data_IF_088009345767
#
_entry.id   IF_088009345767
#
_cell.length_a   1.000
_cell.length_b   1.000
_cell.length_c   1.000
_cell.angle_alpha   90.00
_cell.angle_beta   90.00
_cell.angle_gamma   90.00
#
_symmetry.space_group_name_H-M   'P 1'
#
loop_
_entity.id
_entity.type
_entity.pdbx_description
1 polymer ?
#
# COMPACT_ATOMS: atom_id res chain seq x y z
N UNK A 1 2.23 22.09 6.87
CA UNK A 1 1.52 21.79 5.64
C UNK A 1 2.46 20.54 4.89
N UNK A 2 2.76 19.09 5.19
CA UNK A 2 3.24 18.26 4.35
C UNK A 2 2.96 18.47 2.79
N UNK A 3 3.80 19.13 2.00
CA UNK A 3 3.78 19.17 0.38
C UNK A 3 3.91 17.99 0.13
N UNK A 4 2.43 17.18 -0.53
CA UNK A 4 2.39 15.83 -0.91
C UNK A 4 3.05 16.27 -2.83
N UNK A 5 4.01 15.65 -2.55
CA UNK A 5 5.29 15.51 -3.52
C UNK A 5 4.29 14.27 -4.12
N UNK A 6 4.27 14.40 -5.84
CA UNK A 6 3.90 13.42 -6.78
C UNK A 6 5.09 12.09 -6.69
N UNK A 7 4.52 10.97 -6.86
CA UNK A 7 5.32 10.18 -6.52
C UNK A 7 6.54 9.97 -7.77
N UNK A 8 6.03 10.29 -8.98
CA UNK A 8 7.19 11.14 -9.92
C UNK A 8 8.41 12.00 -9.64
N UNK A 9 7.81 12.78 -8.53
CA UNK A 9 8.74 14.30 -8.24
C UNK A 9 9.44 13.61 -6.84
N UNK A 10 9.86 12.41 -6.08
CA UNK A 10 10.03 11.67 -5.42
C UNK A 10 11.50 11.33 -5.53
N UNK A 11 12.55 11.66 -4.68
CA UNK A 11 13.55 10.46 -4.91
C UNK A 11 13.97 8.81 -4.72
N UNK A 12 14.48 8.36 -5.24
CA UNK A 12 14.41 7.48 -4.38
C UNK A 12 14.51 6.61 -3.03
N UNK A 13 15.00 7.40 -2.61
CA UNK A 13 14.68 6.81 -1.11
C UNK A 13 13.64 7.24 -0.05
N UNK A 14 12.74 8.60 -0.99
CA UNK A 14 11.53 8.96 -0.56
C UNK A 14 10.21 7.53 -1.11
N UNK A 15 10.77 7.10 -1.98
CA UNK A 15 9.78 5.83 -3.01
C UNK A 15 9.95 5.03 -2.07
N UNK A 16 11.41 4.28 -2.13
CA UNK A 16 11.44 3.37 -1.26
C UNK A 16 10.82 3.43 0.27
N UNK A 17 10.76 4.60 0.84
CA UNK A 17 9.79 4.84 2.19
C UNK A 17 8.28 4.71 1.93
N UNK A 18 8.12 5.31 1.21
CA UNK A 18 6.76 5.08 0.66
C UNK A 18 6.08 3.44 0.28
N UNK A 19 7.04 2.89 -0.24
CA UNK A 19 6.66 1.43 -0.61
C UNK A 19 6.61 0.64 0.39
N UNK A 20 7.41 0.54 1.54
CA UNK A 20 8.02 0.39 2.50
C UNK A 20 6.56 0.56 3.40
N UNK A 21 6.13 1.58 3.83
CA UNK A 21 5.03 1.46 4.39
C UNK A 21 3.58 1.24 3.88
N UNK A 22 3.25 0.99 2.70
CA UNK A 22 2.46 0.52 1.77
C UNK A 22 2.08 -0.61 2.16
N UNK A 23 3.68 -1.80 2.35
CA UNK A 23 3.62 -2.88 2.02
C UNK A 23 3.55 -3.09 3.33
N UNK A 24 3.88 -2.60 4.96
CA UNK A 24 3.03 -2.80 6.11
C UNK A 24 1.58 -2.09 6.61
N UNK A 25 1.47 -1.51 5.55
CA UNK A 25 -0.04 -1.10 5.90
C UNK A 25 -0.87 -1.96 4.92
N UNK A 26 -0.52 -2.77 4.19
CA UNK A 26 -1.30 -3.81 3.30
C UNK A 26 -1.33 -4.85 4.56
N UNK A 27 -0.38 -5.55 4.98
CA UNK A 27 0.15 -6.77 5.52
C UNK A 27 -1.10 -6.21 6.35
N UNK A 28 -1.02 -5.42 7.14
CA UNK A 28 -2.08 -5.01 8.63
C UNK A 28 -3.42 -5.48 7.79
N UNK A 29 -3.84 -4.74 7.08
CA UNK A 29 -5.12 -5.01 6.47
C UNK A 29 -5.52 -6.07 6.06
N UNK A 30 -4.62 -7.03 5.50
CA UNK A 30 -4.76 -8.81 4.86
C UNK A 30 -5.17 -9.03 6.10
N UNK A 31 -4.12 -9.23 7.38
CA UNK A 31 -4.59 -9.97 8.37
C UNK A 31 -5.92 -9.64 9.01
N UNK A 32 -6.26 -7.93 9.52
CA UNK A 32 -7.45 -7.78 9.68
C UNK A 32 -8.76 -8.52 8.39
N UNK A 33 -8.56 -8.36 7.15
CA UNK A 33 -9.52 -9.00 6.48
C UNK A 33 -9.68 -10.43 6.55
N UNK A 34 -8.19 -11.23 6.40
CA UNK A 34 -8.25 -12.48 7.09
C UNK A 34 -9.45 -13.09 8.53
N UNK A 35 -9.33 -12.01 9.14
CA UNK A 35 -9.85 -12.35 10.50
C UNK A 35 -11.04 -12.66 10.47
N UNK A 36 -11.84 -11.72 9.42
CA UNK A 36 -13.26 -11.60 8.72
C UNK A 36 -13.90 -12.28 7.33
N UNK A 37 -12.93 -12.98 7.29
CA UNK A 37 -13.14 -13.90 5.85
C UNK A 37 -13.42 -13.01 4.87
N UNK A 38 -12.64 -11.54 4.77
CA UNK A 38 -13.10 -10.37 3.44
C UNK A 38 -11.95 -11.03 2.89
N UNK A 39 -12.74 -11.26 1.09
CA UNK A 39 -11.95 -12.20 0.24
C UNK A 39 -10.84 -11.00 -0.71
N UNK A 40 -10.54 -9.96 0.15
CA UNK A 40 -9.33 -8.98 -0.69
C UNK A 40 -8.12 -9.24 0.18
N UNK A 41 -8.31 -10.24 1.34
CA UNK A 41 -7.23 -10.57 2.50
C UNK A 41 -5.98 -11.25 1.49
N UNK A 42 -6.22 -11.86 0.19
CA UNK A 42 -4.93 -12.27 -0.33
C UNK A 42 -4.41 -11.36 -1.42
N UNK A 43 -5.01 -10.46 -1.81
CA UNK A 43 -4.44 -9.39 -2.40
C UNK A 43 -3.95 -8.47 -2.29
N UNK A 44 -4.15 -8.12 -0.51
CA UNK A 44 -3.24 -7.22 -0.36
C UNK A 44 -2.19 -7.64 0.32
N UNK A 45 -2.23 -9.13 0.97
CA UNK A 45 -0.99 -9.97 1.39
C UNK A 45 -0.03 -10.01 -0.07
N UNK A 46 -0.35 -10.22 -1.45
CA UNK A 46 0.81 -10.42 -2.48
C UNK A 46 1.38 -9.28 -2.88
N UNK A 47 0.10 -7.77 -2.47
CA UNK A 47 0.76 -6.96 -2.78
C UNK A 47 1.36 -6.19 -1.82
N UNK A 48 1.79 -6.53 -0.58
CA UNK A 48 2.35 -6.14 0.59
C UNK A 48 4.03 -6.87 -0.06
N UNK A 49 3.68 -8.58 0.24
CA UNK A 49 5.25 -9.20 0.27
C UNK A 49 5.87 -8.76 -1.41
N UNK A 50 4.87 -8.25 -2.51
CA UNK A 50 5.66 -7.85 -3.39
C UNK A 50 6.21 -6.29 -3.25
N UNK A 51 5.74 -5.66 -2.80
CA UNK A 51 6.02 -3.88 -2.37
C UNK A 51 7.71 -4.66 -1.33
N UNK A 52 7.20 -5.41 -0.77
CA UNK A 52 8.80 -5.83 0.81
C UNK A 52 9.59 -5.82 -0.52
N UNK A 53 9.64 -7.04 -1.39
CA UNK A 53 10.80 -7.71 -1.91
C UNK A 53 11.05 -6.87 -3.37
N UNK A 54 10.00 -6.45 -3.59
CA UNK A 54 10.96 -5.42 -5.00
C UNK A 54 10.94 -3.95 -4.60
N UNK A 55 11.12 -3.75 -3.51
CA UNK A 55 10.84 -2.35 -2.98
C UNK A 55 12.01 -1.10 -4.27
N UNK A 56 12.89 -1.58 -3.66
CA UNK A 56 14.26 -0.87 -4.41
C UNK A 56 14.18 -0.83 -5.87
N UNK A 57 13.86 -2.19 -6.54
CA UNK A 57 13.95 -1.89 -7.84
C UNK A 57 12.36 -1.44 -8.22
N UNK A 58 11.42 -1.49 -7.83
CA UNK A 58 9.97 -0.19 -7.89
C UNK A 58 10.74 0.92 -7.58
N UNK A 59 11.47 1.42 -6.76
CA UNK A 59 11.82 2.82 -6.17
C UNK A 59 13.13 3.61 -7.66
N UNK A 60 13.78 2.27 -8.06
CA UNK A 60 14.59 3.02 -9.00
C UNK A 60 14.11 2.89 -10.36
N UNK A 61 12.67 2.58 -10.71
CA UNK A 61 12.26 2.42 -11.70
C UNK A 61 11.54 3.93 -12.14
N UNK A 62 12.52 4.61 -13.16
CA UNK A 62 12.06 5.77 -13.76
C UNK A 62 10.66 5.70 -14.56
N UNK A 63 10.23 4.65 -14.42
CA UNK A 63 9.28 4.58 -15.55
C UNK A 63 7.61 4.55 -14.26
N UNK A 64 6.19 4.33 -14.95
CA UNK A 64 5.26 4.51 -14.60
C UNK A 64 5.04 3.09 -13.24
N UNK A 65 5.79 2.07 -13.34
CA UNK A 65 5.85 1.17 -12.43
C UNK A 65 5.21 1.80 -10.78
N UNK A 66 6.13 2.41 -9.86
CA UNK A 66 6.41 2.94 -8.90
C UNK A 66 4.49 3.62 -8.60
N UNK A 67 4.33 4.58 -9.74
CA UNK A 67 2.97 5.16 -9.52
C UNK A 67 1.72 3.96 -10.05
N UNK A 68 2.03 3.03 -10.51
CA UNK A 68 0.71 1.74 -10.94
C UNK A 68 0.89 0.78 -9.17
N UNK A 69 1.71 0.65 -9.61
CA UNK A 69 2.00 0.07 -7.97
C UNK A 69 1.38 0.68 -6.38
N UNK A 70 1.59 2.16 -6.23
CA UNK A 70 0.66 3.10 -5.68
C UNK A 70 -0.79 3.43 -5.50
N UNK A 71 -1.32 3.07 -6.48
CA UNK A 71 -2.63 2.99 -6.94
C UNK A 71 -2.98 2.04 -6.79
N UNK A 72 -2.41 0.95 -6.97
CA UNK A 72 -3.03 -0.60 -6.75
C UNK A 72 -3.08 -0.42 -5.25
N UNK A 73 -2.07 -0.50 -4.39
CA UNK A 73 -2.09 -0.36 -3.12
C UNK A 73 -3.39 0.49 -2.68
N UNK A 74 -3.36 1.57 -3.10
CA UNK A 74 -4.25 2.70 -2.78
C UNK A 74 -5.66 1.79 -2.56
N UNK A 75 -6.01 1.86 -3.84
CA UNK A 75 -7.22 0.89 -4.49
C UNK A 75 -7.58 -0.38 -3.14
N UNK A 76 -6.88 -1.44 -3.68
CA UNK A 76 -7.17 -2.37 -2.34
C UNK A 76 -7.29 -1.48 -1.03
N UNK A 77 -6.42 -1.14 -0.19
CA UNK A 77 -6.57 -0.11 1.21
C UNK A 77 -8.41 0.37 1.04
N UNK A 78 -8.48 1.38 0.24
CA UNK A 78 -9.71 1.56 -0.14
C UNK A 78 -11.11 0.84 -0.21
N UNK A 79 -10.87 -0.32 -0.48
CA UNK A 79 -11.70 -1.39 -1.09
C UNK A 79 -12.21 -2.02 0.49
N UNK A 80 -11.03 -2.30 1.20
CA UNK A 80 -11.04 -3.13 2.40
C UNK A 80 -11.62 -2.08 3.69
N UNK A 81 -11.41 -0.54 3.48
CA UNK A 81 -12.26 0.13 4.12
C UNK A 81 -13.25 0.47 4.04
N UNK A 82 -14.03 0.08 2.40
CA UNK A 82 -15.42 0.28 2.11
C UNK A 82 -16.52 -0.73 2.51
N UNK A 83 -15.22 -2.35 2.72
CA UNK A 83 -16.53 -3.30 3.52
C UNK A 83 -15.64 -3.49 4.77
N UNK A 84 -15.29 -2.48 5.48
CA UNK A 84 -15.39 -2.71 6.51
C UNK A 84 -14.88 -1.25 7.60
N UNK A 85 -16.54 -0.52 7.76
CA UNK A 85 -16.58 0.70 7.71
C UNK A 85 -15.97 0.82 9.64
N UNK A 86 -16.47 -0.05 10.10
CA UNK A 86 -16.30 -0.14 11.47
C UNK A 86 -14.72 -0.08 11.80
N UNK A 87 -13.83 -0.77 10.94
CA UNK A 87 -12.20 -0.48 11.42
C UNK A 87 -11.70 0.96 11.67
N UNK A 88 -12.13 1.65 10.47
CA UNK A 88 -11.38 3.25 10.53
C UNK A 88 -12.15 4.03 11.63
N UNK A 89 -12.61 3.55 12.58
CA UNK A 89 -13.06 4.47 13.35
C UNK A 89 -12.39 4.58 14.97
N UNK A 90 -11.64 3.63 14.83
CA UNK A 90 -10.18 3.55 15.96
C UNK A 90 -8.88 4.20 15.62
N UNK A 91 -9.12 5.15 15.47
CA UNK A 91 -7.78 6.30 15.80
C UNK A 91 -8.09 6.60 16.95
N UNK A 92 -7.15 5.84 17.78
CA UNK A 92 -6.40 6.13 19.21
C UNK A 92 -5.46 7.13 19.32
#
# INVERSE_FOLDING_TARGET
>A
MANQKRIDEMSQAEKTNVLLVLSKTLHLSAMIARRSNDGSWDAMEQLSDRLLTECEAIAADEGERAITVVHEAIRLLGEFELSNPHISVTRH
#
